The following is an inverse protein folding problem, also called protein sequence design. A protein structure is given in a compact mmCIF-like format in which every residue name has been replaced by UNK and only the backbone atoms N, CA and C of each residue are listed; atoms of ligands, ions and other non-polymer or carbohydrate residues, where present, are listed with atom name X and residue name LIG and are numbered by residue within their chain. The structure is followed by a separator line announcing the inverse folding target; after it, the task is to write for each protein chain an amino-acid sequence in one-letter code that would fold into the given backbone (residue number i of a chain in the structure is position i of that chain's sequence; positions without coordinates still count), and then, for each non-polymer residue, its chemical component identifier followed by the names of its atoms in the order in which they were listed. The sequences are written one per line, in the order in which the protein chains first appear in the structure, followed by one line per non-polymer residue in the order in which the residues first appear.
data_IF_816604456862
#
_entry.id   IF_816604456862
#
_cell.length_a   1.000
_cell.length_b   1.000
_cell.length_c   1.000
_cell.angle_alpha   90.00
_cell.angle_beta   90.00
_cell.angle_gamma   90.00
#
_symmetry.space_group_name_H-M   'P 1'
#
loop_
_entity.id
_entity.type
_entity.pdbx_description
1 polymer ?
#
# COMPACT_ATOMS: atom_id res chain seq x y z
N UNK A 1 -28.83 12.03 -24.68
CA UNK A 1 -28.61 11.22 -23.10
C UNK A 1 -29.87 12.31 -22.28
N UNK A 2 -30.44 11.77 -21.58
CA UNK A 2 -31.67 13.10 -20.52
C UNK A 2 -32.30 12.56 -19.87
N UNK A 3 -32.35 13.14 -18.53
CA UNK A 3 -33.01 12.82 -17.33
C UNK A 3 -34.60 12.07 -17.32
N UNK A 4 -34.39 10.91 -16.77
CA UNK A 4 -35.92 10.37 -16.35
C UNK A 4 -36.46 10.94 -15.52
N UNK A 5 -37.19 11.97 -15.95
CA UNK A 5 -37.84 13.09 -14.42
C UNK A 5 -36.83 14.20 -13.91
N UNK A 6 -37.09 14.77 -13.16
CA UNK A 6 -36.18 15.75 -12.53
C UNK A 6 -34.63 15.53 -12.44
N UNK A 7 -33.57 16.38 -13.03
CA UNK A 7 -32.73 16.45 -12.53
C UNK A 7 -32.02 16.07 -11.18
N UNK A 8 -31.30 15.09 -10.86
CA UNK A 8 -30.82 14.69 -9.59
C UNK A 8 -29.89 15.91 -8.48
N UNK A 9 -30.21 16.64 -7.54
CA UNK A 9 -29.61 17.43 -6.97
C UNK A 9 -28.08 17.63 -6.46
N UNK A 10 -27.26 16.11 -6.83
CA UNK A 10 -26.44 15.76 -6.40
C UNK A 10 -25.21 15.31 -7.84
N UNK A 11 -25.88 15.39 -8.73
CA UNK A 11 -25.30 14.65 -9.83
C UNK A 11 -26.17 15.41 -11.10
N UNK A 12 -24.71 15.44 -11.78
CA UNK A 12 -24.77 16.20 -13.65
C UNK A 12 -25.08 15.32 -14.50
N UNK A 13 -25.69 15.45 -15.58
CA UNK A 13 -25.56 14.44 -17.01
C UNK A 13 -24.97 15.59 -18.16
N UNK A 14 -24.16 14.81 -18.95
CA UNK A 14 -23.80 16.06 -19.84
C UNK A 14 -25.03 14.93 -21.36
N UNK A 15 -25.69 15.76 -21.73
CA UNK A 15 -26.96 15.02 -22.48
C UNK A 15 -26.04 14.97 -23.83
N UNK A 16 -24.72 15.31 -24.80
CA UNK A 16 -24.06 14.98 -25.90
C UNK A 16 -23.35 13.82 -25.57
N UNK A 17 -22.41 13.40 -23.97
CA UNK A 17 -21.65 12.37 -24.50
C UNK A 17 -22.34 11.05 -23.12
N UNK A 18 -22.91 11.38 -22.35
CA UNK A 18 -23.75 10.38 -21.57
C UNK A 18 -23.06 10.45 -20.17
N UNK A 19 -22.18 11.60 -20.15
CA UNK A 19 -21.36 11.59 -19.05
C UNK A 19 -22.00 12.08 -17.95
N UNK A 20 -21.68 11.15 -16.51
CA UNK A 20 -22.19 11.71 -15.38
C UNK A 20 -21.41 12.12 -14.30
N UNK A 21 -21.21 13.33 -13.64
CA UNK A 21 -20.73 14.25 -12.81
C UNK A 21 -21.12 14.25 -11.75
N UNK A 22 -20.59 14.08 -10.61
CA UNK A 22 -20.87 14.42 -9.23
C UNK A 22 -20.69 15.56 -8.52
N UNK A 23 -21.42 16.03 -8.13
CA UNK A 23 -21.60 17.48 -7.69
C UNK A 23 -20.66 17.27 -6.33
N UNK A 24 -19.94 18.58 -5.56
CA UNK A 24 -19.34 18.82 -4.31
C UNK A 24 -20.43 18.89 -3.11
N UNK A 25 -19.98 18.66 -2.34
CA UNK A 25 -20.54 18.23 -1.09
C UNK A 25 -21.68 16.99 -1.31
N UNK A 26 -21.27 15.81 -2.36
CA UNK A 26 -22.31 14.59 -1.76
C UNK A 26 -21.54 13.71 -0.95
N UNK A 27 -22.68 13.60 -0.50
CA UNK A 27 -21.78 12.64 0.96
C UNK A 27 -21.74 10.88 0.49
N UNK A 28 -21.30 10.17 1.28
CA UNK A 28 -21.65 8.45 1.30
C UNK A 28 -23.23 8.30 1.19
N UNK A 29 -23.23 7.15 0.08
CA UNK A 29 -24.23 6.36 -0.03
C UNK A 29 -24.25 5.73 -1.35
N UNK A 30 -26.30 5.24 -1.66
CA UNK A 30 -26.30 4.79 -2.86
C UNK A 30 -27.13 5.49 -3.33
N UNK A 31 -26.82 5.94 -4.66
CA UNK A 31 -27.85 6.81 -5.44
C UNK A 31 -28.06 6.52 -6.62
N UNK A 32 -29.73 5.95 -7.18
CA UNK A 32 -30.13 5.54 -8.22
C UNK A 32 -30.57 6.70 -8.87
N UNK A 33 -30.23 6.42 -10.59
CA UNK A 33 -30.19 7.62 -11.81
C UNK A 33 -31.03 6.78 -12.28
N UNK A 34 -31.73 7.79 -13.02
CA UNK A 34 -32.47 7.28 -14.21
C UNK A 34 -32.62 7.78 -15.39
N UNK A 35 -32.28 7.58 -16.16
CA UNK A 35 -31.77 8.57 -18.11
C UNK A 35 -32.64 7.57 -19.08
N UNK A 36 -32.68 8.43 -19.89
CA UNK A 36 -33.42 8.05 -21.13
C UNK A 36 -32.11 8.38 -22.01
N UNK A 37 -32.01 7.32 -23.16
CA UNK A 37 -31.56 7.34 -24.34
C UNK A 37 -31.98 7.95 -25.64
N UNK A 38 -31.66 8.39 -26.42
CA UNK A 38 -32.21 8.61 -27.95
C UNK A 38 -30.79 7.83 -29.10
N UNK A 39 -31.09 6.50 -29.22
CA UNK A 39 -30.18 6.34 -30.14
C UNK A 39 -30.49 6.64 -32.01
N UNK A 40 -29.97 7.31 -32.42
CA UNK A 40 -30.25 7.81 -33.90
C UNK A 40 -29.61 6.78 -34.67
N UNK A 41 -28.78 5.53 -34.63
CA UNK A 41 -28.84 4.53 -35.32
C UNK A 41 -29.82 3.55 -35.53
N UNK A 42 -30.15 3.48 -34.83
CA UNK A 42 -31.71 2.45 -34.95
C UNK A 42 -32.73 2.72 -34.86
N UNK A 43 -33.14 4.40 -34.29
CA UNK A 43 -34.67 5.24 -34.45
C UNK A 43 -35.21 4.93 -32.67
N UNK A 44 -34.41 4.47 -31.81
CA UNK A 44 -35.16 3.96 -30.79
C UNK A 44 -35.30 5.56 -29.98
N UNK A 45 -36.09 5.93 -29.98
CA UNK A 45 -36.52 6.79 -28.60
C UNK A 45 -36.80 5.70 -27.51
N UNK A 46 -37.03 7.25 -26.57
CA UNK A 46 -37.12 6.76 -24.83
C UNK A 46 -36.55 4.96 -24.41
N UNK A 47 -35.10 4.50 -24.51
CA UNK A 47 -34.53 3.67 -24.33
C UNK A 47 -34.36 4.35 -22.86
N UNK A 48 -34.53 3.20 -21.71
CA UNK A 48 -34.72 3.10 -20.03
C UNK A 48 -33.37 3.15 -19.72
N UNK A 49 -32.28 3.95 -19.22
CA UNK A 49 -30.76 3.38 -18.15
C UNK A 49 -30.96 4.21 -17.22
N UNK A 50 -30.64 2.63 -15.95
CA UNK A 50 -30.59 2.97 -14.93
C UNK A 50 -29.23 3.06 -14.57
N UNK A 51 -28.38 3.82 -13.65
CA UNK A 51 -27.25 3.97 -13.01
C UNK A 51 -27.47 3.86 -11.45
N UNK A 52 -27.06 2.85 -10.83
CA UNK A 52 -26.32 2.78 -9.74
C UNK A 52 -25.05 3.44 -9.48
N UNK A 53 -25.24 4.76 -8.63
CA UNK A 53 -23.98 5.56 -7.84
C UNK A 53 -23.54 4.88 -6.34
N UNK A 54 -22.61 4.30 -6.38
CA UNK A 54 -22.00 4.09 -5.13
C UNK A 54 -21.19 5.15 -4.28
N UNK A 55 -21.30 5.89 -3.58
CA UNK A 55 -20.42 7.20 -2.97
C UNK A 55 -19.74 6.56 -1.94
N UNK A 56 -18.09 7.01 -1.60
CA UNK A 56 -17.60 6.05 -0.27
C UNK A 56 -16.40 7.81 -0.07
N UNK A 57 -16.58 8.25 0.84
CA UNK A 57 -15.47 9.01 1.03
C UNK A 57 -14.10 8.16 1.58
N UNK A 58 -13.10 8.74 0.96
CA UNK A 58 -11.64 8.17 1.29
C UNK A 58 -11.12 8.93 1.86
N UNK A 59 -10.78 9.08 3.27
CA UNK A 59 -10.05 9.95 3.82
C UNK A 59 -8.36 9.84 3.40
N UNK A 60 -7.43 11.06 3.74
CA UNK A 60 -6.09 11.27 3.59
C UNK A 60 -5.41 10.35 4.30
N UNK A 61 -5.89 9.71 5.18
CA UNK A 61 -5.03 8.38 6.43
C UNK A 61 -5.72 7.65 5.35
N UNK A 62 -6.51 7.28 4.95
CA UNK A 62 -6.78 5.76 3.89
C UNK A 62 -6.03 5.35 3.10
N UNK A 63 -5.60 6.68 2.33
CA UNK A 63 -4.89 6.59 0.95
C UNK A 63 -2.92 6.60 1.63
N UNK A 64 -2.94 7.02 2.30
CA UNK A 64 -1.34 7.09 3.27
C UNK A 64 -1.02 5.99 3.91
N UNK A 65 -2.03 4.98 4.41
CA UNK A 65 -2.24 3.96 5.20
C UNK A 65 -2.17 2.79 4.24
N UNK A 66 -2.23 3.13 2.43
CA UNK A 66 -2.88 1.86 1.71
C UNK A 66 -2.15 0.56 1.51
N UNK A 67 -2.41 -0.45 1.46
CA UNK A 67 -1.69 -1.60 0.49
C UNK A 67 -1.58 -1.09 -0.88
N UNK A 68 -0.56 -1.81 -1.55
CA UNK A 68 -0.75 -1.25 -3.39
C UNK A 68 -0.16 -3.11 -3.98
N UNK A 69 -0.38 -3.66 -5.27
CA UNK A 69 0.23 -4.37 -5.70
C UNK A 69 -0.05 -4.16 -6.90
N UNK A 70 0.94 -3.99 -7.64
CA UNK A 70 1.37 -4.13 -9.25
C UNK A 70 0.77 -5.76 -10.28
N UNK A 71 -0.29 -5.65 -11.12
CA UNK A 71 -0.49 -6.54 -11.61
C UNK A 71 -0.56 -6.73 -12.91
N UNK A 72 0.47 -7.85 -13.51
CA UNK A 72 0.56 -8.56 -14.87
C UNK A 72 -0.40 -9.13 -15.67
N UNK A 73 -0.39 -8.51 -16.94
CA UNK A 73 -1.61 -9.48 -17.93
C UNK A 73 -2.97 -8.89 -17.78
N UNK A 74 -3.33 -7.51 -17.23
CA UNK A 74 -4.45 -7.13 -17.25
C UNK A 74 -4.39 -5.83 -17.09
N UNK A 75 -5.85 -5.68 -17.63
CA UNK A 75 -6.08 -3.89 -17.54
C UNK A 75 -6.69 -3.75 -16.37
N UNK A 76 -6.75 -2.19 -16.12
CA UNK A 76 -7.53 -1.68 -14.91
C UNK A 76 -9.11 -1.94 -15.76
N UNK A 77 -9.73 -2.05 -16.84
CA UNK A 77 -11.06 -2.11 -17.41
C UNK A 77 -11.14 -3.56 -17.28
N UNK A 78 -10.58 -4.53 -17.11
CA UNK A 78 -10.74 -6.11 -17.04
C UNK A 78 -10.34 -6.30 -15.52
N UNK A 79 -10.33 -5.71 -14.71
CA UNK A 79 -9.79 -5.99 -13.21
C UNK A 79 -11.55 -5.13 -12.85
N UNK A 80 -12.34 -4.46 -12.79
CA UNK A 80 -13.33 -3.88 -12.28
C UNK A 80 -14.70 -4.56 -13.15
N UNK A 81 -14.34 -5.11 -13.92
CA UNK A 81 -15.48 -5.35 -15.29
C UNK A 81 -16.17 -6.35 -14.99
N UNK A 82 -17.17 -6.51 -14.54
CA UNK A 82 -18.88 -7.45 -14.05
C UNK A 82 -19.11 -8.28 -15.47
N UNK A 83 -18.72 -8.20 -16.70
CA UNK A 83 -19.44 -8.86 -17.81
C UNK A 83 -18.47 -9.24 -18.54
N UNK A 84 -19.10 -10.91 -18.23
CA UNK A 84 -18.53 -11.97 -19.00
C UNK A 84 -19.07 -12.00 -20.71
N UNK A 85 -18.28 -11.88 -21.42
CA UNK A 85 -18.23 -12.18 -23.04
C UNK A 85 -18.61 -13.35 -23.44
N UNK A 86 -17.70 -14.29 -22.84
CA UNK A 86 -17.85 -15.78 -23.03
C UNK A 86 -18.86 -16.45 -23.04
N UNK A 87 -19.68 -16.32 -21.93
CA UNK A 87 -21.05 -16.71 -21.18
C UNK A 87 -22.37 -16.16 -21.09
N UNK A 88 -22.10 -14.28 -22.23
CA UNK A 88 -22.94 -13.55 -21.62
C UNK A 88 -23.81 -12.95 -20.48
N UNK A 89 -23.21 -13.21 -19.58
CA UNK A 89 -23.55 -13.29 -18.15
C UNK A 89 -23.19 -12.15 -17.25
N UNK A 90 -23.36 -11.86 -15.84
CA UNK A 90 -22.99 -10.98 -14.99
C UNK A 90 -22.13 -11.79 -14.52
N UNK A 91 -20.44 -11.64 -14.06
CA UNK A 91 -19.99 -12.13 -13.08
C UNK A 91 -19.48 -10.81 -12.22
N UNK A 92 -19.17 -11.68 -10.83
CA UNK A 92 -18.38 -11.09 -9.80
C UNK A 92 -17.19 -10.05 -10.64
N UNK A 93 -16.40 -8.84 -10.56
CA UNK A 93 -15.54 -8.19 -11.08
C UNK A 93 -14.37 -9.06 -9.94
N UNK A 94 -12.67 -9.04 -10.50
CA UNK A 94 -11.81 -9.36 -9.90
C UNK A 94 -11.51 -8.49 -8.83
N UNK A 95 -11.84 -6.95 -8.64
CA UNK A 95 -12.03 -5.92 -7.65
C UNK A 95 -12.89 -6.34 -6.56
N UNK A 96 -14.19 -7.24 -6.92
CA UNK A 96 -15.04 -7.52 -5.39
C UNK A 96 -13.95 -8.77 -4.98
N UNK A 97 -13.52 -9.84 -6.40
CA UNK A 97 -13.27 -10.99 -5.17
C UNK A 97 -11.89 -10.52 -4.43
N UNK A 98 -10.98 -9.18 -4.94
CA UNK A 98 -10.09 -8.95 -3.77
C UNK A 98 -10.37 -8.54 -2.74
N UNK A 99 -11.11 -7.68 -2.77
CA UNK A 99 -12.05 -6.93 -1.73
C UNK A 99 -12.21 -7.85 -0.90
N UNK A 100 -13.38 -8.73 -0.99
CA UNK A 100 -13.39 -10.35 -0.31
C UNK A 100 -12.25 -10.55 0.34
N UNK A 101 -11.37 -11.17 -0.67
CA UNK A 101 -10.19 -11.72 0.03
C UNK A 101 -9.49 -11.41 0.96
N UNK A 102 -8.75 -10.01 0.96
CA UNK A 102 -8.42 -8.83 1.43
C UNK A 102 -9.41 -8.55 2.88
N UNK A 103 -10.96 -8.94 2.71
CA UNK A 103 -11.51 -8.86 4.13
C UNK A 103 -11.45 -10.34 4.87
N UNK A 104 -11.63 -11.42 4.22
CA UNK A 104 -11.35 -12.49 5.06
C UNK A 104 -9.81 -12.54 6.12
N UNK A 105 -8.80 -12.20 4.54
CA UNK A 105 -7.51 -12.24 5.48
C UNK A 105 -6.99 -11.31 6.70
N UNK A 106 -7.83 -10.93 6.75
CA UNK A 106 -7.70 -9.40 7.27
C UNK A 106 -8.51 -9.25 8.76
N UNK A 107 -9.61 -10.38 8.44
CA UNK A 107 -10.77 -10.81 9.77
C UNK A 107 -11.31 -9.52 10.01
N UNK A 108 -11.95 -8.85 8.93
CA UNK A 108 -12.49 -7.57 8.96
C UNK A 108 -13.65 -7.84 7.86
N UNK A 109 -14.87 -6.80 8.05
CA UNK A 109 -16.09 -6.30 7.42
C UNK A 109 -15.42 -6.22 6.07
N UNK A 110 -16.37 -6.75 4.78
CA UNK A 110 -16.24 -6.51 3.48
C UNK A 110 -16.57 -5.03 3.58
N UNK A 111 -17.40 -4.19 3.93
CA UNK A 111 -17.12 -2.98 3.67
C UNK A 111 -16.50 -1.99 4.45
N UNK A 112 -15.30 -2.30 5.27
CA UNK A 112 -13.97 -1.65 5.45
C UNK A 112 -13.56 -2.19 4.73
N UNK A 113 -13.44 -2.31 3.46
CA UNK A 113 -12.31 -2.87 2.54
C UNK A 113 -12.66 -1.89 1.47
N UNK A 114 -11.45 -0.90 0.98
CA UNK A 114 -12.06 -0.03 0.28
C UNK A 114 -10.98 0.16 -1.27
N UNK A 115 -11.33 -0.67 -2.68
CA UNK A 115 -10.18 -0.90 -3.72
C UNK A 115 -10.61 0.57 -4.03
N UNK A 116 -9.61 1.80 -3.83
CA UNK A 116 -10.14 3.00 -4.34
C UNK A 116 -9.15 3.64 -5.75
N UNK A 117 -8.33 3.12 -5.96
CA UNK A 117 -7.51 3.30 -6.83
C UNK A 117 -6.81 1.97 -7.98
N UNK A 118 -7.52 2.11 -9.08
CA UNK A 118 -6.82 0.93 -10.04
C UNK A 118 -6.39 1.89 -11.32
N UNK A 119 -5.39 1.74 -11.61
CA UNK A 119 -4.68 2.53 -12.58
C UNK A 119 -3.56 1.71 -13.35
N UNK A 120 -4.10 1.78 -14.60
CA UNK A 120 -3.19 1.28 -16.24
C UNK A 120 -1.87 2.10 -16.29
N UNK A 121 -0.54 1.50 -15.76
CA UNK A 121 0.90 1.62 -16.07
C UNK A 121 1.08 1.48 -17.51
N UNK A 122 0.80 0.35 -18.06
CA UNK A 122 1.17 0.30 -18.97
C UNK A 122 0.59 -0.46 -20.14
N UNK A 123 0.27 -0.26 -21.28
CA UNK A 123 -0.77 -1.32 -22.13
C UNK A 123 -0.32 -2.56 -22.83
N UNK A 124 1.06 -2.32 -23.23
CA UNK A 124 1.51 -3.78 -23.78
C UNK A 124 3.23 -4.13 -23.42
N UNK A 125 2.99 -5.42 -22.56
CA UNK A 125 2.01 -6.16 -21.93
C UNK A 125 1.04 -5.07 -21.15
N UNK A 126 0.23 -5.85 -20.89
CA UNK A 126 -0.84 -4.78 -19.46
C UNK A 126 -0.41 -4.86 -17.81
N UNK A 127 -0.22 -3.45 -17.91
CA UNK A 127 0.27 -3.69 -16.33
C UNK A 127 -0.46 -2.51 -15.24
N UNK A 128 -1.53 -2.84 -14.36
CA UNK A 128 -2.38 -2.30 -13.56
C UNK A 128 -1.61 -2.18 -11.97
N UNK A 129 -1.82 -0.70 -11.27
CA UNK A 129 -0.94 -0.72 -10.33
C UNK A 129 -2.75 -0.73 -9.63
N UNK A 130 -2.89 -1.56 -8.41
CA UNK A 130 -4.14 -0.94 -7.68
C UNK A 130 -3.74 -0.91 -6.32
N UNK A 131 -4.65 -0.01 -5.17
CA UNK A 131 -4.65 0.45 -4.28
C UNK A 131 -5.71 0.74 -3.51
N UNK A 132 -5.63 -0.72 -2.10
CA UNK A 132 -6.58 -0.50 -1.56
C UNK A 132 -5.95 -0.35 -0.11
N UNK A 133 -7.31 -0.07 0.72
CA UNK A 133 -7.02 0.63 2.05
C UNK A 133 -8.06 -0.65 3.16
N UNK A 134 -7.80 -1.27 4.31
CA UNK A 134 -8.66 -1.63 4.77
C UNK A 134 -8.49 -1.43 6.87
N UNK A 135 -9.60 -0.85 7.24
CA UNK A 135 -9.88 -0.81 8.33
C UNK A 135 -10.79 -1.68 9.60
N UNK A 136 -10.56 -1.33 10.87
CA UNK A 136 -11.45 -2.33 12.21
C UNK A 136 -11.37 -0.78 13.15
N UNK A 137 -10.97 0.17 13.01
CA UNK A 137 -11.01 1.26 13.82
C UNK A 137 -9.45 1.39 14.72
N UNK A 138 -8.62 1.59 14.20
CA UNK A 138 -8.09 2.41 12.73
C UNK A 138 -7.39 2.06 11.18
N UNK A 139 -7.38 2.46 10.24
CA UNK A 139 -6.78 1.78 9.20
C UNK A 139 -5.51 1.17 9.89
N UNK A 140 -5.71 0.19 8.84
CA UNK A 140 -4.47 -0.75 9.07
C UNK A 140 -3.20 0.10 8.17
N UNK A 141 -1.99 -0.19 8.77
CA UNK A 141 -1.32 0.37 8.42
C UNK A 141 -0.35 -0.75 6.98
N UNK A 142 0.56 0.19 5.97
CA UNK A 142 0.84 -0.41 4.75
C UNK A 142 1.44 -1.95 5.26
N UNK A 143 2.30 -2.03 5.51
CA UNK A 143 2.97 -2.51 6.49
C UNK A 143 2.37 -4.51 6.53
N UNK A 144 1.07 -4.11 6.95
CA UNK A 144 0.27 -5.37 8.00
C UNK A 144 -0.30 -6.08 6.61
N UNK A 145 -0.98 -4.91 5.76
CA UNK A 145 -1.29 -4.44 4.46
C UNK A 145 -0.80 -5.65 3.26
N UNK A 146 0.20 -5.18 2.98
CA UNK A 146 1.29 -5.95 2.40
C UNK A 146 2.13 -7.08 2.47
N UNK A 147 2.02 -6.96 4.36
CA UNK A 147 2.98 -8.58 4.73
C UNK A 147 1.60 -9.33 4.57
N UNK A 148 0.31 -9.00 4.41
CA UNK A 148 -0.58 -10.05 4.53
C UNK A 148 -1.08 -10.65 3.01
N UNK A 149 -0.76 -9.84 2.08
CA UNK A 149 -0.89 -9.95 0.59
C UNK A 149 0.00 -10.76 0.42
N UNK A 150 1.34 -10.50 0.58
CA UNK A 150 2.44 -11.24 0.50
C UNK A 150 2.84 -12.68 0.70
N UNK A 151 2.58 -12.59 2.12
CA UNK A 151 2.48 -14.52 2.56
C UNK A 151 1.40 -15.04 2.09
N UNK A 152 -0.07 -14.51 1.23
CA UNK A 152 -1.07 -15.37 0.98
C UNK A 152 -0.83 -14.92 -0.67
N UNK A 153 -0.18 -15.04 -1.74
CA UNK A 153 -0.10 -14.11 -2.99
C UNK A 153 -0.87 -15.19 -3.56
N UNK A 154 -0.01 -16.69 -3.50
CA UNK A 154 -1.13 -17.54 -4.52
C UNK A 154 -2.30 -17.76 -4.09
N UNK A 155 -2.52 -17.57 -3.14
CA UNK A 155 -4.35 -17.81 -2.77
C UNK A 155 -4.94 -16.68 -3.24
N UNK A 156 -4.29 -15.32 -3.09
CA UNK A 156 -5.23 -14.46 -3.93
C UNK A 156 -4.98 -14.35 -5.25
N UNK A 157 -3.73 -14.96 -5.79
CA UNK A 157 -3.95 -15.25 -7.18
C UNK A 157 -5.09 -16.08 -8.18
N UNK A 158 -5.24 -17.04 -7.27
CA UNK A 158 -5.89 -18.30 -7.60
C UNK A 158 -7.51 -17.81 -7.82
N UNK A 159 -7.50 -17.63 -6.60
CA UNK A 159 -9.05 -16.69 -6.32
C UNK A 159 -9.54 -15.68 -6.95
N UNK A 160 -8.98 -15.04 -7.29
CA UNK A 160 -9.13 -13.55 -7.72
C UNK A 160 -8.85 -13.86 -9.36
N UNK A 161 -8.27 -14.79 -9.55
CA UNK A 161 -7.56 -15.12 -11.17
C UNK A 161 -6.51 -13.67 -11.91
N UNK A 162 -5.66 -13.17 -11.02
CA UNK A 162 -4.19 -12.57 -11.21
C UNK A 162 -2.90 -13.14 -11.42
N UNK A 163 -1.93 -12.30 -11.47
CA UNK A 163 -0.94 -12.49 -11.40
C UNK A 163 -0.11 -11.27 -10.95
N UNK A 164 0.37 -11.15 -9.31
CA UNK A 164 0.52 -9.98 -8.67
C UNK A 164 1.85 -10.33 -8.86
N UNK A 165 2.91 -9.00 -9.46
CA UNK A 165 4.55 -8.91 -9.96
C UNK A 165 5.10 -8.20 -8.55
N UNK A 166 3.91 -7.55 -7.60
CA UNK A 166 4.81 -6.31 -6.63
C UNK A 166 3.91 -6.45 -5.97
N UNK A 167 4.06 -6.78 -4.51
CA UNK A 167 3.33 -5.97 -3.54
C UNK A 167 4.52 -4.85 -2.38
N UNK A 168 3.39 -4.17 -2.27
CA UNK A 168 4.11 -2.87 -1.75
C UNK A 168 4.96 -2.13 -3.27
N UNK A 169 4.28 -1.33 -4.09
CA UNK A 169 5.02 -0.94 -5.00
C UNK A 169 6.13 0.14 -4.68
N UNK A 170 7.00 -0.63 -5.17
CA UNK A 170 8.33 0.19 -4.68
C UNK A 170 9.23 0.64 -6.49
N UNK A 171 9.15 1.45 -6.20
CA UNK A 171 10.04 2.48 -7.55
C UNK A 171 11.45 2.58 -7.45
N UNK A 172 11.75 2.22 -6.22
CA UNK A 172 13.29 1.86 -5.70
C UNK A 172 13.70 0.75 -5.47
N UNK A 173 12.99 -0.41 -6.23
CA UNK A 173 13.37 -1.77 -5.96
C UNK A 173 14.85 -2.19 -6.59
N UNK A 174 15.31 -1.80 -8.10
CA UNK A 174 15.95 -2.24 -8.81
C UNK A 174 17.36 -1.30 -8.72
N UNK A 175 18.12 -0.99 -8.32
CA UNK A 175 19.11 -0.60 -8.57
C UNK A 175 19.74 0.14 -9.60
N UNK A 176 20.04 1.39 -9.67
CA UNK A 176 20.58 2.31 -11.12
C UNK A 176 19.73 2.13 -11.96
N UNK A 177 18.33 2.11 -11.82
CA UNK A 177 17.33 2.30 -12.83
C UNK A 177 16.68 3.56 -12.51
N UNK A 178 16.39 4.06 -11.38
CA UNK A 178 15.87 5.47 -11.53
C UNK A 178 16.89 6.19 -10.74
N UNK A 179 17.69 5.43 -9.76
CA UNK A 179 18.47 6.44 -8.80
C UNK A 179 20.12 6.16 -9.20
N UNK A 180 20.69 7.07 -9.32
CA UNK A 180 22.53 6.61 -8.24
C UNK A 180 22.32 6.92 -7.04
N UNK A 181 22.58 5.60 -6.46
CA UNK A 181 22.99 5.69 -5.01
C UNK A 181 21.43 5.70 -4.40
N UNK A 182 21.12 6.74 -3.07
CA UNK A 182 19.85 6.59 -1.95
C UNK A 182 18.49 7.10 -3.25
N UNK A 183 17.73 6.44 -2.76
CA UNK A 183 16.30 6.19 -2.83
C UNK A 183 15.40 6.39 -2.19
N UNK A 184 13.86 7.12 -2.42
CA UNK A 184 12.70 6.77 -1.53
C UNK A 184 11.69 6.98 -2.23
N UNK A 185 10.60 6.12 -2.15
CA UNK A 185 9.37 6.02 -2.70
C UNK A 185 8.52 6.98 -1.83
N UNK A 186 8.34 8.03 -2.73
CA UNK A 186 6.86 9.35 -2.21
C UNK A 186 5.22 9.22 -3.21
N UNK A 187 4.63 9.36 -2.27
CA UNK A 187 3.16 8.87 -2.81
C UNK A 187 2.93 10.42 -2.96
N UNK A 188 2.37 10.38 -4.39
CA UNK A 188 2.00 11.69 -5.61
C UNK A 188 0.52 11.79 -5.49
N UNK A 189 -0.22 12.04 -4.67
CA UNK A 189 -2.23 12.13 -4.70
C UNK A 189 -2.67 13.16 -5.42
N UNK A 190 -3.17 13.42 -6.46
CA UNK A 190 -3.74 14.07 -7.54
C UNK A 190 -4.92 14.44 -7.18
N UNK A 191 -4.91 15.87 -7.31
CA UNK A 191 -6.71 16.27 -7.18
C UNK A 191 -7.74 15.96 -7.93
N UNK A 192 -7.28 15.41 -9.21
CA UNK A 192 -7.93 14.94 -10.45
C UNK A 192 -8.06 13.43 -10.08
N UNK A 193 -9.53 12.69 -10.13
CA UNK A 193 -9.37 11.17 -10.27
C UNK A 193 -9.12 10.64 -11.32
N UNK A 194 -8.99 9.49 -11.27
CA UNK A 194 -8.80 8.33 -12.07
C UNK A 194 -10.14 7.71 -12.69
N UNK A 195 -10.22 7.78 -13.35
CA UNK A 195 -11.68 7.09 -14.41
C UNK A 195 -11.38 5.76 -15.10
N UNK A 196 -12.00 4.54 -14.48
CA UNK A 196 -12.13 3.15 -14.95
C UNK A 196 -13.64 3.30 -15.52
N UNK A 197 -13.51 2.91 -17.55
CA UNK A 197 -14.81 2.25 -17.87
C UNK A 197 -14.82 1.33 -18.64
N UNK A 198 -15.37 0.56 -17.91
CA UNK A 198 -15.57 -0.85 -18.16
C UNK A 198 -17.24 -1.04 -18.87
N UNK A 199 -17.51 -0.67 -19.26
CA UNK A 199 -18.76 -0.48 -20.21
C UNK A 199 -20.44 -0.78 -19.53
N UNK A 200 -20.50 -1.88 -18.62
CA UNK A 200 -21.71 -1.99 -18.05
C UNK A 200 -21.27 -1.58 -16.47
N UNK A 201 -19.93 -0.91 -16.00
CA UNK A 201 -19.13 -0.68 -14.24
C UNK A 201 -18.57 0.13 -14.88
N UNK A 202 -18.37 1.30 -13.94
CA UNK A 202 -17.36 1.99 -14.23
C UNK A 202 -16.77 2.45 -12.88
N UNK A 203 -15.51 2.59 -12.27
CA UNK A 203 -14.69 3.31 -11.16
C UNK A 203 -14.14 4.65 -11.44
N UNK A 204 -14.04 5.17 -10.52
CA UNK A 204 -13.68 6.52 -10.34
C UNK A 204 -13.04 6.73 -8.58
N UNK A 205 -12.07 6.32 -9.10
CA UNK A 205 -11.06 6.43 -7.88
C UNK A 205 -10.01 7.86 -7.85
N UNK A 206 -9.23 7.69 -6.70
CA UNK A 206 -8.05 8.70 -6.33
C UNK A 206 -7.07 8.27 -6.99
N UNK A 207 -6.09 8.82 -8.24
CA UNK A 207 -5.11 9.13 -9.01
C UNK A 207 -3.86 9.26 -7.96
N UNK A 208 -3.41 7.85 -7.70
CA UNK A 208 -1.86 8.07 -6.60
C UNK A 208 -0.91 6.93 -7.29
N UNK A 209 0.61 8.61 -7.82
CA UNK A 209 1.23 8.03 -8.56
C UNK A 209 2.62 7.67 -6.93
N UNK A 210 2.89 6.40 -7.55
CA UNK A 210 4.50 6.06 -6.63
C UNK A 210 5.49 6.55 -7.63
N UNK A 211 6.02 7.76 -6.49
CA UNK A 211 7.49 8.32 -7.56
C UNK A 211 8.94 7.32 -6.73
N UNK A 212 9.57 7.22 -7.48
CA UNK A 212 11.13 7.92 -7.20
C UNK A 212 12.05 8.90 -6.55
N UNK A 213 12.19 9.30 -5.35
CA UNK A 213 12.69 10.54 -5.36
C UNK A 213 14.56 9.66 -4.73
N UNK A 214 15.46 10.43 -5.82
CA UNK A 214 16.94 9.85 -5.46
C UNK A 214 17.16 11.13 -4.45
N UNK A 215 16.75 10.68 -3.11
CA UNK A 215 17.00 11.74 -1.32
C UNK A 215 17.11 10.19 -0.47
N UNK A 216 17.64 10.04 0.66
CA UNK A 216 17.56 9.27 1.46
C UNK A 216 16.48 9.48 2.46
N UNK A 217 15.41 8.88 2.73
CA UNK A 217 14.12 9.36 3.46
C UNK A 217 14.36 8.56 4.64
N UNK A 218 15.51 8.30 5.14
CA UNK A 218 16.04 7.80 6.78
C UNK A 218 16.39 8.81 7.04
N UNK A 219 16.73 9.87 6.66
CA UNK A 219 17.16 10.83 6.54
C UNK A 219 15.58 12.20 7.09
N UNK A 220 15.20 12.59 7.97
CA UNK A 220 14.12 12.97 8.38
C UNK A 220 14.09 14.10 8.53
N UNK A 221 14.93 14.66 8.08
CA UNK A 221 15.39 16.51 7.95
C UNK A 221 14.81 17.28 6.54
N UNK A 222 14.49 15.96 5.27
CA UNK A 222 14.09 16.72 4.22
C UNK A 222 12.97 18.15 4.05
N UNK A 223 12.30 17.91 5.55
CA UNK A 223 11.34 19.20 5.76
C UNK A 223 11.71 19.78 6.80
N UNK A 224 11.34 21.24 5.91
CA UNK A 224 11.84 22.24 7.51
C UNK A 224 11.07 21.75 9.05
N UNK A 225 11.49 21.22 9.63
CA UNK A 225 10.90 20.90 10.95
C UNK A 225 11.22 21.70 11.83
N UNK A 226 10.37 22.67 12.85
CA UNK A 226 10.28 23.26 14.09
C UNK A 226 10.19 22.63 15.09
N UNK A 227 10.09 22.77 16.38
CA UNK A 227 9.83 22.64 17.77
C UNK A 227 8.43 22.65 17.85
N UNK A 228 7.87 24.03 16.93
CA UNK A 228 6.29 24.50 16.88
C UNK A 228 5.33 23.65 16.35
N UNK A 229 5.66 22.63 15.47
CA UNK A 229 4.75 21.29 14.94
C UNK A 229 4.68 19.85 16.02
N UNK A 230 5.34 20.23 17.40
CA UNK A 230 5.43 19.49 18.15
C UNK A 230 5.97 18.03 17.53
N UNK A 231 7.35 17.38 17.11
CA UNK A 231 7.31 16.46 16.22
C UNK A 231 7.78 15.64 16.93
N UNK A 232 8.07 15.57 18.22
CA UNK A 232 8.64 14.23 19.22
C UNK A 232 6.90 13.89 19.91
N UNK A 233 6.96 12.55 19.79
CA UNK A 233 6.32 11.52 19.97
C UNK A 233 6.08 11.31 21.31
N UNK A 234 5.22 10.86 22.03
CA UNK A 234 5.37 10.17 23.64
C UNK A 234 5.73 11.13 24.92
N UNK A 235 5.55 12.62 24.51
CA UNK A 235 6.01 13.26 25.56
C UNK A 235 7.40 13.35 25.39
N UNK A 236 8.45 13.32 24.15
CA UNK A 236 9.48 13.52 24.28
C UNK A 236 9.59 14.73 23.83
N UNK A 237 10.83 16.09 24.29
CA UNK A 237 11.20 16.74 24.82
C UNK A 237 11.93 17.54 22.99
N UNK A 238 11.47 18.29 22.76
CA UNK A 238 12.08 18.86 21.05
C UNK A 238 12.98 19.90 21.32
N UNK A 239 14.10 19.70 20.98
CA UNK A 239 15.27 20.86 21.00
C UNK A 239 15.92 21.48 19.24
N UNK A 240 15.72 22.29 19.15
CA UNK A 240 16.14 23.06 18.00
C UNK A 240 17.73 23.56 17.53
N UNK A 241 18.66 22.59 17.03
CA UNK A 241 19.88 22.87 17.04
C UNK A 241 20.05 24.44 15.46
N UNK A 242 21.00 24.62 15.28
CA UNK A 242 21.63 25.60 14.36
C UNK A 242 20.89 25.09 12.99
N UNK A 243 20.97 23.70 12.83
CA UNK A 243 20.77 23.36 11.39
C UNK A 243 19.86 21.93 11.26
N UNK A 244 19.68 21.46 12.46
CA UNK A 244 19.27 19.87 13.01
C UNK A 244 17.94 20.04 14.64
N UNK A 245 16.97 19.36 14.25
CA UNK A 245 15.87 18.85 14.99
C UNK A 245 16.67 17.60 15.82
N UNK A 246 15.84 17.76 17.29
CA UNK A 246 16.84 16.34 17.97
C UNK A 246 15.16 16.09 18.62
N UNK A 247 14.91 15.30 19.44
CA UNK A 247 13.98 14.81 20.47
C UNK A 247 14.98 14.22 21.48
N UNK A 248 14.60 14.42 22.88
CA UNK A 248 14.99 13.98 23.83
C UNK A 248 14.01 13.19 24.98
N UNK A 249 14.13 11.70 24.81
CA UNK A 249 12.88 10.68 25.16
C UNK A 249 12.92 10.91 26.40
N UNK A 250 11.46 10.81 26.97
CA UNK A 250 11.90 10.04 28.15
C UNK A 250 11.81 8.60 28.64
N UNK A 251 11.87 8.22 29.63
CA UNK A 251 12.15 6.83 29.64
C UNK A 251 11.02 5.47 29.28
N UNK A 252 11.45 4.80 28.94
CA UNK A 252 11.10 3.96 27.93
C UNK A 252 10.31 3.63 26.42
N UNK A 253 10.86 4.98 25.74
CA UNK A 253 10.36 5.76 24.81
C UNK A 253 11.66 6.04 24.08
N UNK A 254 12.01 5.47 22.55
CA UNK A 254 13.81 5.49 21.90
C UNK A 254 13.19 5.98 20.52
N UNK A 255 13.97 6.28 19.59
CA UNK A 255 14.07 6.59 18.24
C UNK A 255 14.12 8.40 17.81
N UNK A 256 14.66 8.93 16.93
CA UNK A 256 14.87 10.12 16.94
C UNK A 256 13.90 10.96 17.15
N UNK A 257 12.38 10.55 17.31
CA UNK A 257 11.25 11.54 17.22
C UNK A 257 10.15 10.61 18.76
N UNK A 258 11.23 9.69 19.55
CA UNK A 258 10.44 9.44 21.00
C UNK A 258 9.17 7.91 19.98
N UNK A 259 9.00 7.32 19.16
CA UNK A 259 8.31 7.42 18.47
C UNK A 259 8.63 5.60 18.99
N UNK A 260 9.26 5.44 19.11
CA UNK A 260 9.80 3.70 19.65
C UNK A 260 9.01 3.47 20.97
N UNK A 261 8.31 2.25 21.06
CA UNK A 261 8.24 1.51 22.47
C UNK A 261 8.95 0.18 22.47
N UNK A 262 9.30 -0.34 23.26
CA UNK A 262 9.75 -1.72 23.89
C UNK A 262 8.33 -3.02 23.40
N UNK A 263 9.25 -3.89 22.70
CA UNK A 263 8.31 -5.19 22.68
C UNK A 263 8.59 -6.16 23.55
N UNK A 264 8.30 -7.03 23.73
CA UNK A 264 8.13 -8.13 24.39
C UNK A 264 7.64 -9.40 23.91
N UNK A 265 8.71 -10.41 22.80
CA UNK A 265 8.30 -12.00 22.78
C UNK A 265 8.12 -12.88 23.77
N UNK A 266 7.60 -13.85 23.44
CA UNK A 266 7.53 -15.12 24.28
C UNK A 266 8.40 -16.23 23.29
N UNK A 267 8.95 -15.81 22.44
CA UNK A 267 9.78 -17.30 21.11
C UNK A 267 8.79 -17.38 20.80
N UNK A 268 7.83 -17.25 19.85
CA UNK A 268 7.01 -17.72 19.03
C UNK A 268 5.77 -16.19 18.36
N UNK A 269 6.62 -15.06 18.79
CA UNK A 269 5.58 -13.96 18.52
C UNK A 269 6.85 -13.09 17.25
N UNK A 270 6.42 -12.21 16.08
CA UNK A 270 7.00 -11.65 15.61
C UNK A 270 6.74 -9.88 15.56
N UNK A 271 7.14 -8.92 14.96
CA UNK A 271 6.57 -7.70 14.76
C UNK A 271 7.05 -7.44 13.30
N UNK A 272 6.07 -6.72 12.68
CA UNK A 272 6.72 -6.01 11.20
C UNK A 272 6.66 -4.87 11.32
N UNK A 273 7.85 -4.10 10.69
CA UNK A 273 7.75 -2.79 10.63
C UNK A 273 8.34 -2.37 9.37
N UNK A 274 8.25 -1.30 8.76
CA UNK A 274 8.61 -0.96 7.53
C UNK A 274 9.64 -1.07 7.11
N UNK A 275 9.94 -1.99 5.90
CA UNK A 275 11.76 -1.61 5.15
C UNK A 275 12.66 -0.52 6.20
N UNK A 276 13.96 -1.06 6.11
CA UNK A 276 14.60 -0.29 5.87
C UNK A 276 14.85 0.57 4.46
N UNK A 277 14.98 1.67 4.67
CA UNK A 277 15.46 2.64 3.61
C UNK A 277 16.67 2.79 2.54
N UNK A 278 16.37 2.72 1.14
CA UNK A 278 18.31 2.37 0.75
C UNK A 278 18.65 3.77 0.31
N UNK A 279 19.63 3.79 1.66
CA UNK A 279 20.44 5.04 1.80
C UNK A 279 22.23 4.28 1.63
N UNK A 280 22.78 5.16 1.36
CA UNK A 280 24.21 5.45 0.82
C UNK A 280 24.85 5.13 2.27
N UNK A 281 24.54 5.80 3.36
CA UNK A 281 25.16 5.59 4.77
C UNK A 281 23.55 5.32 6.12
N UNK A 282 23.87 4.22 5.99
CA UNK A 282 22.91 3.71 6.91
C UNK A 282 23.59 3.07 8.66
N UNK A 283 22.88 3.48 9.45
CA UNK A 283 22.83 3.22 10.85
C UNK A 283 22.05 2.60 11.56
N UNK A 284 22.44 1.56 12.01
CA UNK A 284 21.15 0.55 12.42
C UNK A 284 21.57 0.16 14.27
N UNK A 285 20.83 0.61 15.10
CA UNK A 285 20.92 0.24 16.40
C UNK A 285 19.37 -0.15 16.98
N UNK A 286 19.71 -1.06 17.91
CA UNK A 286 18.19 -1.27 18.53
C UNK A 286 18.81 -2.10 19.82
N UNK A 287 18.03 -2.37 21.30
CA UNK A 287 18.59 -2.83 22.32
C UNK A 287 17.37 -4.07 22.79
N UNK A 288 18.02 -4.97 23.14
CA UNK A 288 17.53 -5.89 23.46
C UNK A 288 17.81 -6.84 24.55
N UNK A 289 17.28 -7.28 25.52
CA UNK A 289 17.08 -7.94 26.64
C UNK A 289 16.69 -9.50 26.61
N UNK A 290 17.55 -11.07 26.98
CA UNK A 290 16.96 -12.10 26.51
C UNK A 290 17.46 -13.21 27.76
N UNK A 291 17.22 -13.96 28.04
CA UNK A 291 18.05 -15.49 28.58
C UNK A 291 17.89 -16.83 27.37
N UNK A 292 17.55 -16.26 25.90
CA UNK A 292 17.97 -17.24 25.12
C UNK A 292 18.96 -17.13 24.34
N UNK A 293 19.93 -17.73 24.33
CA UNK A 293 21.53 -18.57 23.56
C UNK A 293 21.27 -18.25 22.40
N UNK A 294 20.10 -18.30 21.77
CA UNK A 294 19.55 -18.40 20.01
C UNK A 294 18.20 -18.19 19.92
N UNK A 295 18.45 -17.30 18.59
CA UNK A 295 17.06 -16.20 18.30
C UNK A 295 17.80 -15.55 17.01
N UNK A 296 16.56 -15.48 16.43
CA UNK A 296 16.67 -14.16 15.22
C UNK A 296 15.83 -12.75 16.01
N UNK A 297 16.50 -11.87 16.09
CA UNK A 297 16.46 -10.50 16.64
C UNK A 297 15.55 -9.52 15.57
N UNK A 298 16.64 -9.55 14.15
CA UNK A 298 15.87 -8.36 13.17
C UNK A 298 15.88 -9.60 11.77
N UNK A 299 15.05 -8.78 11.09
CA UNK A 299 15.39 -9.56 10.10
C UNK A 299 15.05 -8.48 8.58
N UNK A 300 15.42 -7.90 7.81
CA UNK A 300 15.13 -7.13 6.60
C UNK A 300 15.72 -8.32 5.42
N UNK A 301 14.27 -8.27 4.66
CA UNK A 301 14.38 -9.30 3.48
C UNK A 301 13.38 -9.85 2.90
N UNK A 302 13.26 -10.56 1.76
CA UNK A 302 12.32 -11.47 1.37
C UNK A 302 11.25 -12.17 2.38
N UNK A 303 10.11 -12.26 2.41
CA UNK A 303 9.32 -13.05 3.21
C UNK A 303 8.65 -14.26 2.59
N UNK A 304 8.74 -14.55 1.65
CA UNK A 304 8.54 -15.81 0.83
C UNK A 304 9.69 -16.02 -0.10
N UNK A 305 9.60 -17.05 -0.91
CA UNK A 305 11.03 -17.30 -1.44
C UNK A 305 10.89 -17.02 -2.97
N UNK A 306 11.30 -16.02 -3.85
CA UNK A 306 10.82 -15.75 -5.15
C UNK A 306 10.24 -16.78 -5.96
N UNK A 307 9.43 -16.51 -7.10
CA UNK A 307 8.77 -17.50 -7.81
C UNK A 307 10.26 -17.56 -8.89
N UNK A 308 9.95 -19.15 -9.47
CA UNK A 308 10.72 -19.76 -10.69
C UNK A 308 11.48 -18.73 -11.59
N UNK A 309 10.54 -17.73 -11.68
CA UNK A 309 10.80 -16.39 -13.32
C UNK A 309 11.03 -15.25 -12.56
N UNK A 310 10.54 -14.78 -11.75
CA UNK A 310 11.39 -13.82 -11.04
C UNK A 310 12.65 -13.44 -10.69
N UNK A 311 13.35 -12.38 -10.96
CA UNK A 311 14.52 -11.85 -10.63
C UNK A 311 14.71 -12.08 -9.52
N UNK A 312 15.75 -12.90 -8.41
CA UNK A 312 15.93 -13.31 -7.38
C UNK A 312 16.32 -12.11 -6.79
N UNK A 313 15.86 -10.97 -6.25
CA UNK A 313 15.77 -10.21 -5.08
C UNK A 313 16.13 -10.99 -3.65
N UNK A 314 17.52 -11.46 -3.29
CA UNK A 314 17.76 -12.14 -2.21
C UNK A 314 18.48 -11.28 -1.43
N UNK A 315 18.01 -10.18 -1.40
CA UNK A 315 19.20 -9.29 -0.58
C UNK A 315 18.18 -9.16 0.87
N UNK A 316 19.49 -9.36 2.09
CA UNK A 316 18.76 -9.52 2.94
C UNK A 316 19.80 -9.24 4.16
N UNK A 317 19.23 -8.69 5.22
CA UNK A 317 20.40 -8.59 6.52
C UNK A 317 19.65 -9.03 7.64
N UNK A 318 20.22 -10.15 8.36
CA UNK A 318 19.83 -10.55 9.70
C UNK A 318 20.81 -10.15 10.69
N UNK A 319 19.87 -10.27 11.95
CA UNK A 319 20.67 -10.19 12.93
C UNK A 319 20.41 -10.87 14.19
N UNK A 320 21.06 -11.82 14.73
CA UNK A 320 20.94 -13.27 15.42
C UNK A 320 21.76 -12.95 16.46
N UNK A 321 21.24 -13.90 17.23
CA UNK A 321 22.40 -14.64 18.78
C UNK A 321 22.54 -15.75 18.39
N UNK A 322 23.64 -16.44 18.09
CA UNK A 322 24.10 -17.59 17.87
C UNK A 322 24.79 -18.08 19.25
N UNK A 323 24.48 -18.98 20.57
CA UNK A 323 25.04 -19.58 21.18
C UNK A 323 25.48 -18.58 22.56
N UNK A 324 24.72 -17.30 22.48
CA UNK A 324 24.90 -15.88 23.46
C UNK A 324 26.53 -15.13 22.92
N UNK A 325 26.11 -14.98 21.47
CA UNK A 325 26.82 -14.39 20.79
C UNK A 325 26.39 -13.78 19.63
N UNK A 326 26.50 -12.36 19.42
CA UNK A 326 26.00 -11.56 17.80
C UNK A 326 25.96 -11.92 16.94
N UNK A 327 25.79 -12.27 15.88
CA UNK A 327 26.12 -12.66 14.46
C UNK A 327 25.17 -11.68 13.55
N UNK A 328 26.15 -11.07 12.63
CA UNK A 328 25.23 -10.32 11.52
C UNK A 328 25.47 -10.97 10.30
N UNK A 329 24.41 -11.32 9.64
CA UNK A 329 24.22 -12.05 8.61
C UNK A 329 23.97 -10.69 7.09
N UNK A 330 24.43 -10.60 6.21
CA UNK A 330 24.11 -9.72 4.66
C UNK A 330 24.46 -10.02 3.22
N UNK A 331 23.49 -10.25 3.22
CA UNK A 331 23.71 -10.74 1.21
C UNK A 331 23.22 -9.23 0.65
N UNK A 332 23.76 -8.79 -0.65
CA UNK A 332 23.31 -7.98 -1.27
C UNK A 332 23.77 -8.53 -2.91
N UNK A 333 23.72 -9.85 -3.24
CA UNK A 333 23.60 -10.43 -4.32
C UNK A 333 24.99 -10.89 -4.64
N UNK A 334 25.73 -10.82 -4.02
CA UNK A 334 27.17 -11.57 -3.90
C UNK A 334 27.44 -12.95 -2.85
N UNK A 335 26.58 -13.46 -2.22
CA UNK A 335 26.76 -14.18 -1.47
C UNK A 335 26.81 -13.54 -0.07
N UNK A 336 26.46 -14.42 0.62
CA UNK A 336 26.41 -14.54 2.31
C UNK A 336 27.45 -13.60 3.48
N UNK A 337 27.54 -12.11 3.43
CA UNK A 337 28.77 -12.31 4.48
C UNK A 337 28.22 -12.31 5.73
N UNK A 338 29.34 -12.84 6.63
CA UNK A 338 28.83 -12.90 8.11
C UNK A 338 29.77 -12.15 9.08
N UNK A 339 29.14 -11.54 10.17
CA UNK A 339 30.46 -10.74 11.26
C UNK A 339 29.87 -11.52 12.14
N UNK A 340 31.07 -12.08 13.10
CA UNK A 340 30.49 -12.46 14.42
C UNK A 340 31.26 -11.28 14.99
N UNK A 341 30.66 -11.21 16.06
CA UNK A 341 30.82 -10.25 17.34
C UNK A 341 30.92 -10.71 18.06
N UNK A 342 32.68 -10.93 18.88
CA UNK A 342 32.82 -10.96 19.99
C UNK A 342 32.72 -10.48 21.20
N UNK A 343 31.89 -10.64 21.97
CA UNK A 343 31.53 -9.75 23.21
C UNK A 343 32.39 -10.70 24.64
N UNK A 344 32.83 -9.85 25.32
CA UNK A 344 33.53 -10.28 26.53
C UNK A 344 32.82 -11.59 27.64
N UNK A 345 31.43 -11.43 27.34
CA UNK A 345 30.00 -12.32 27.51
C UNK A 345 29.26 -12.40 26.93
N UNK A 346 28.80 -13.76 27.27
CA UNK A 346 27.55 -13.88 26.49
C UNK A 346 26.36 -12.64 26.64
N UNK A 347 25.59 -12.71 25.67
CA UNK A 347 24.13 -11.69 25.83
C UNK A 347 22.92 -12.12 26.05
N UNK A 348 23.11 -13.48 26.93
CA UNK A 348 21.60 -13.95 27.45
C UNK A 348 21.93 -14.00 28.69
N UNK A 349 22.49 -13.17 29.36
CA UNK A 349 21.79 -12.96 30.82
C UNK A 349 20.75 -12.34 31.46
N UNK A 350 19.78 -11.97 30.53
CA UNK A 350 18.78 -11.34 30.77
C UNK A 350 18.83 -9.91 31.37
#
# INVERSE_FOLDING_TARGET
FYWDGAEHPRFKLNEDTGMISMRHGTRDGKYHLRFKVYDRKYTQTDVLANVTVLVREIPHEAVVNSGSVRIAGITDEDFIRVWNYRTQSLSRSKADKFRDKIADLMSTDRDNVDVFSVQLRRKHPPVTDVRFSAHGSPYYKPVRLNGIVLMHREEIEKEVGINITMVGIDECLYENQMCEGSCTNTLDISALPYMVNANKTALVGVRVDVLAECTCGARNFSKDESCRTSPCYNGGRCVEGRYTLSCSCPAGYNGPRCQQTSRSFRGNGWAWYPPLEMCDRSHLNFEFITRKADGLLLYNGPMVPPELDEIMVSDYIAVELERGYPRLLMDFGSGTLELRIKTKKSLDDG
#
